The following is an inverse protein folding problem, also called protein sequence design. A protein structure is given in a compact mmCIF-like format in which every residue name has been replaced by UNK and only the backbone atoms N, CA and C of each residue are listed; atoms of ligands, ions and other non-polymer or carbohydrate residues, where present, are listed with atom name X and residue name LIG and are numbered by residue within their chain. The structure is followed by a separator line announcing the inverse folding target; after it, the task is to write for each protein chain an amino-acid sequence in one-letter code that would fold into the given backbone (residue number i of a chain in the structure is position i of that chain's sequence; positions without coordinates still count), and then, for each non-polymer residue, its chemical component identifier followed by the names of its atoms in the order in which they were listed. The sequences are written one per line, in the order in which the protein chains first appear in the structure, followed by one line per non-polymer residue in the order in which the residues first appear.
data_IF_444329946362
#
_entry.id   IF_444329946362
#
_cell.length_a   1.000
_cell.length_b   1.000
_cell.length_c   1.000
_cell.angle_alpha   90.00
_cell.angle_beta   90.00
_cell.angle_gamma   90.00
#
_symmetry.space_group_name_H-M   'P 1'
#
loop_
_entity.id
_entity.type
_entity.pdbx_description
1 polymer ?
#
# COMPACT_ATOMS: atom_id res chain seq x y z
N UNK A 1 2.35 2.17 -6.58
CA UNK A 1 1.44 1.16 -7.09
C UNK A 1 0.33 2.28 -7.17
N UNK A 2 -0.78 1.35 -8.39
CA UNK A 2 -2.12 2.00 -9.39
C UNK A 2 -2.60 1.79 -8.32
N UNK A 3 -3.21 3.00 -7.77
CA UNK A 3 -4.48 3.12 -7.02
C UNK A 3 -5.78 2.32 -8.01
N UNK A 4 -6.29 1.42 -7.14
CA UNK A 4 -7.32 0.59 -7.73
C UNK A 4 -8.57 1.27 -7.87
N UNK A 5 -8.81 2.39 -7.53
CA UNK A 5 -10.24 3.72 -7.24
C UNK A 5 -10.08 4.45 -9.10
N UNK A 6 -9.16 5.00 -8.86
CA UNK A 6 -8.69 6.51 -9.88
C UNK A 6 -7.77 5.98 -10.90
N UNK A 7 -6.70 4.58 -10.79
CA UNK A 7 -5.44 4.52 -11.44
C UNK A 7 -4.66 5.36 -11.55
N UNK A 8 -4.58 6.79 -10.66
CA UNK A 8 -3.13 7.28 -10.40
C UNK A 8 -2.12 6.62 -9.94
N UNK A 9 -0.76 7.20 -10.68
CA UNK A 9 0.67 6.24 -9.48
C UNK A 9 0.87 7.09 -8.31
N UNK A 10 0.26 7.74 -7.76
CA UNK A 10 0.18 8.94 -6.90
C UNK A 10 -0.12 8.40 -5.56
N UNK A 11 0.68 7.96 -4.94
CA UNK A 11 0.22 6.90 -3.47
C UNK A 11 1.34 8.00 -2.49
N UNK A 12 0.89 7.87 -0.89
CA UNK A 12 1.60 7.78 0.09
C UNK A 12 1.78 6.43 0.99
N UNK A 13 2.31 5.92 1.29
CA UNK A 13 2.79 4.95 2.57
C UNK A 13 2.53 5.47 3.90
N UNK A 14 1.42 4.59 4.52
CA UNK A 14 0.98 5.13 6.27
C UNK A 14 1.09 4.42 6.89
N UNK A 15 1.70 2.95 7.02
CA UNK A 15 1.62 2.07 7.33
C UNK A 15 2.17 0.92 7.10
N UNK A 16 3.22 0.23 7.40
CA UNK A 16 3.91 -1.06 6.93
C UNK A 16 4.11 -1.65 8.26
N UNK A 17 3.92 -2.87 8.09
CA UNK A 17 3.79 -3.75 8.92
C UNK A 17 4.65 -4.94 8.35
N UNK A 18 5.82 -5.59 9.30
CA UNK A 18 6.15 -6.84 8.60
C UNK A 18 5.22 -7.85 9.39
N UNK A 19 5.37 -9.39 8.63
CA UNK A 19 4.80 -10.09 9.24
C UNK A 19 5.91 -11.13 10.21
N UNK A 20 5.57 -12.14 10.76
CA UNK A 20 6.28 -12.60 12.43
C UNK A 20 7.16 -13.77 11.54
N UNK A 21 6.78 -14.20 10.30
CA UNK A 21 7.31 -15.06 10.29
C UNK A 21 8.65 -14.50 9.14
N UNK A 22 8.75 -13.42 8.62
CA UNK A 22 9.62 -12.22 8.09
C UNK A 22 9.43 -12.63 6.28
N UNK A 23 8.15 -13.50 6.11
CA UNK A 23 8.32 -13.46 4.99
C UNK A 23 7.37 -12.54 4.02
N UNK A 24 7.02 -11.50 5.00
CA UNK A 24 5.69 -10.63 3.74
C UNK A 24 5.91 -9.00 4.62
N UNK A 25 5.60 -8.05 3.72
CA UNK A 25 5.67 -7.21 3.96
C UNK A 25 4.01 -6.32 3.82
N UNK A 26 3.66 -6.05 4.39
CA UNK A 26 1.87 -5.44 4.67
C UNK A 26 2.02 -3.86 4.87
N UNK A 27 2.05 -3.46 3.31
CA UNK A 27 2.23 -1.51 3.38
C UNK A 27 0.69 -0.83 3.16
N UNK A 28 0.30 -0.54 4.34
CA UNK A 28 -0.88 0.72 3.86
C UNK A 28 -0.57 2.01 3.10
N UNK A 29 -1.56 2.19 2.12
CA UNK A 29 -1.56 3.21 1.23
C UNK A 29 -2.71 4.34 0.75
N UNK A 30 -2.30 5.74 0.93
CA UNK A 30 -3.56 6.45 0.37
C UNK A 30 -2.98 7.29 -0.79
N UNK A 31 -4.17 6.99 -1.91
CA UNK A 31 -3.79 7.66 -3.14
C UNK A 31 -3.58 9.05 -2.88
N UNK A 32 -3.00 9.87 -3.11
CA UNK A 32 -2.87 11.37 -3.33
C UNK A 32 -3.79 12.51 -3.94
N UNK A 33 -4.37 11.68 -5.10
CA UNK A 33 -5.26 11.98 -5.99
C UNK A 33 -6.69 12.50 -5.40
N UNK A 34 -7.49 10.50 -5.04
CA UNK A 34 -8.49 10.60 -4.14
C UNK A 34 -8.84 10.35 -3.19
N UNK A 35 -7.40 10.20 -2.05
CA UNK A 35 -7.79 9.62 -0.95
C UNK A 35 -8.25 8.55 -0.78
N UNK A 36 -8.19 7.70 -1.55
CA UNK A 36 -8.21 6.11 -1.04
C UNK A 36 -7.33 5.40 -0.63
N UNK A 37 -7.82 4.95 0.35
CA UNK A 37 -7.08 4.18 1.18
C UNK A 37 -7.01 2.25 0.81
N UNK A 38 -5.94 1.45 0.73
CA UNK A 38 -5.63 0.22 -0.05
C UNK A 38 -4.35 -0.48 0.75
N UNK A 39 -3.84 -1.45 0.66
CA UNK A 39 -2.97 -2.15 0.98
C UNK A 39 -2.53 -3.18 0.38
N UNK A 40 -1.01 -3.29 0.61
CA UNK A 40 -0.28 -3.64 -0.83
C UNK A 40 0.51 -4.86 -0.06
N UNK A 41 0.86 -6.35 -0.49
CA UNK A 41 1.44 -7.03 0.28
C UNK A 41 3.11 -7.23 -0.89
N UNK A 42 4.38 -7.28 -0.26
CA UNK A 42 5.62 -7.31 -0.54
C UNK A 42 5.91 -8.82 0.05
N UNK A 43 6.28 -9.91 -1.07
CA UNK A 43 6.77 -11.01 -0.23
C UNK A 43 8.54 -10.52 -0.46
N UNK A 44 9.28 -10.85 0.70
CA UNK A 44 10.46 -10.92 0.93
C UNK A 44 11.40 -11.58 0.27
#
# INVERSE_FOLDING_TARGET
MRCPKCGSRDDKVIDSRQSRDSSSIRRRRECLKCKYRFTTYEEI
#
